data_IF_136760607040
#
_entry.id   IF_136760607040
#
_cell.length_a   1.000
_cell.length_b   1.000
_cell.length_c   1.000
_cell.angle_alpha   90.00
_cell.angle_beta   90.00
_cell.angle_gamma   90.00
#
_symmetry.space_group_name_H-M   'P 1'
#
loop_
_entity.id
_entity.type
_entity.pdbx_description
1 polymer ?
#
# COMPACT_ATOMS: atom_id res chain seq x y z
N UNK A 1 -10.80 1.40 4.87
CA UNK A 1 -9.43 2.44 4.84
C UNK A 1 -9.59 3.84 4.62
N UNK A 2 -9.37 4.53 6.18
CA UNK A 2 -9.37 6.15 6.28
C UNK A 2 -8.23 6.70 6.21
N UNK A 3 -7.77 8.07 5.84
CA UNK A 3 -7.01 8.80 5.89
C UNK A 3 -6.35 8.79 7.18
N UNK A 4 -6.65 8.58 8.62
CA UNK A 4 -6.20 8.86 9.64
C UNK A 4 -5.76 7.38 10.14
N UNK A 5 -5.84 5.88 9.34
CA UNK A 5 -5.63 4.30 9.70
C UNK A 5 -4.40 4.56 8.77
N UNK A 6 -4.72 4.91 7.54
CA UNK A 6 -3.88 5.01 6.93
C UNK A 6 -1.99 5.79 7.10
N UNK A 7 -2.75 6.94 7.41
CA UNK A 7 -1.07 7.77 8.15
C UNK A 7 -0.61 6.92 9.46
N UNK A 8 -1.02 6.36 10.25
CA UNK A 8 -0.41 5.40 11.31
C UNK A 8 -0.17 3.79 10.76
N UNK A 9 -0.80 3.10 9.78
CA UNK A 9 0.17 2.45 9.49
C UNK A 9 1.30 2.70 8.56
N UNK A 10 1.07 3.92 7.73
CA UNK A 10 2.18 4.25 6.63
C UNK A 10 3.34 4.59 8.32
N UNK A 11 3.07 5.51 8.88
CA UNK A 11 4.07 5.43 10.08
C UNK A 11 4.59 4.55 10.83
N UNK A 12 3.92 3.42 11.04
CA UNK A 12 4.27 2.40 11.74
C UNK A 12 4.96 1.06 11.09
N UNK A 13 4.98 1.28 9.59
CA UNK A 13 4.67 -0.11 8.76
C UNK A 13 4.65 0.49 7.57
N UNK A 14 5.28 1.36 7.24
CA UNK A 14 5.92 2.14 5.79
C UNK A 14 6.89 0.88 5.20
N UNK A 15 8.07 0.01 5.73
CA UNK A 15 8.59 -0.55 5.02
C UNK A 15 7.72 -2.11 4.63
N UNK A 16 6.69 -2.52 5.07
CA UNK A 16 5.93 -3.63 5.02
C UNK A 16 5.12 -3.07 3.93
N UNK A 17 4.56 -1.52 3.57
CA UNK A 17 4.09 -1.16 2.77
C UNK A 17 4.87 -0.84 1.24
N UNK A 18 6.28 -0.80 1.21
CA UNK A 18 7.16 -0.90 0.49
C UNK A 18 7.14 -2.07 -0.02
N UNK A 19 7.56 -2.94 0.82
CA UNK A 19 7.63 -4.30 0.41
C UNK A 19 6.34 -4.94 -0.33
N UNK A 20 4.55 -4.66 0.06
CA UNK A 20 4.10 -4.81 -0.99
C UNK A 20 3.33 -4.30 -2.19
N UNK A 21 3.98 -2.95 -1.98
CA UNK A 21 4.38 -1.81 -3.54
C UNK A 21 5.51 -1.95 -3.88
N UNK A 22 6.00 -3.12 -4.63
CA UNK A 22 7.46 -3.09 -4.61
C UNK A 22 7.67 -1.91 -5.85
N UNK A 23 6.95 -1.79 -6.46
CA UNK A 23 6.74 -0.68 -7.78
C UNK A 23 7.10 0.50 -7.06
N UNK A 24 6.73 1.11 -5.96
CA UNK A 24 6.66 2.69 -5.65
C UNK A 24 8.23 2.78 -4.88
N UNK A 25 9.18 3.46 -4.88
CA UNK A 25 10.13 4.22 -4.80
C UNK A 25 10.04 4.51 -3.43
N UNK A 26 11.51 4.38 -2.53
CA UNK A 26 11.66 5.51 -1.21
C UNK A 26 11.45 6.97 -1.65
N UNK A 27 11.81 7.34 -2.69
CA UNK A 27 11.09 8.41 -3.22
C UNK A 27 9.60 9.32 -2.62
N UNK A 28 9.16 8.24 -3.71
CA UNK A 28 7.46 8.15 -3.71
C UNK A 28 6.47 8.20 -2.62
N UNK A 29 7.30 7.24 -1.39
CA UNK A 29 6.68 7.10 -0.22
C UNK A 29 7.08 8.51 0.89
N UNK A 30 7.90 9.15 0.76
CA UNK A 30 8.46 10.57 1.33
C UNK A 30 7.58 11.19 0.84
N UNK A 31 7.17 10.88 -0.65
CA UNK A 31 6.44 12.52 -0.88
C UNK A 31 4.71 12.03 -0.47
N UNK A 32 4.34 10.72 -0.52
CA UNK A 32 3.04 10.72 -0.12
C UNK A 32 3.13 10.99 1.36
N UNK A 33 3.50 11.07 2.16
CA UNK A 33 3.70 11.22 3.61
C UNK A 33 2.55 11.05 4.23
N UNK A 34 2.20 9.99 4.49
CA UNK A 34 0.83 9.24 4.74
C UNK A 34 0.20 9.76 4.11
N UNK A 35 -0.09 10.68 3.73
CA UNK A 35 -1.41 10.85 3.06
C UNK A 35 -2.03 9.88 1.47
N UNK A 36 -3.53 9.16 2.48
CA UNK A 36 -3.82 8.20 1.17
C UNK A 36 -4.07 8.54 -0.17
N UNK A 37 -4.67 9.80 -0.64
CA UNK A 37 -4.60 10.19 -1.60
C UNK A 37 -3.76 10.58 -2.74
N UNK A 38 -2.57 10.75 -2.49
CA UNK A 38 -1.06 10.92 -3.12
C UNK A 38 -0.90 9.39 -3.31
N UNK A 39 -0.99 8.52 -2.15
CA UNK A 39 -0.55 7.30 -2.24
C UNK A 39 -1.70 6.48 -3.51
N UNK A 40 -3.21 6.51 -3.24
CA UNK A 40 -3.84 5.75 -4.20
C UNK A 40 -3.94 6.72 -5.42
N UNK A 41 -3.26 7.73 -5.77
CA UNK A 41 -2.55 8.22 -7.23
C UNK A 41 -1.96 7.74 -7.79
N UNK A 42 -0.46 7.56 -6.77
CA UNK A 42 0.81 7.10 -7.58
C UNK A 42 0.58 5.91 -7.58
N UNK A 43 0.27 5.07 -6.87
CA UNK A 43 0.07 3.55 -6.61
C UNK A 43 -0.71 3.01 -8.48
N UNK A 44 -1.99 4.06 -8.21
CA UNK A 44 -2.67 3.96 -9.10
C UNK A 44 -2.08 3.86 -10.82
N UNK A 45 -1.23 4.83 -10.60
CA UNK A 45 -0.26 4.96 -12.14
C UNK A 45 0.39 3.98 -12.03
N UNK A 46 1.23 3.61 -10.98
CA UNK A 46 2.48 2.35 -11.24
C UNK A 46 1.78 1.12 -11.65
N UNK A 47 0.83 1.09 -10.90
CA UNK A 47 0.63 -0.51 -11.34
C UNK A 47 -0.97 -0.59 -12.43
N UNK A 48 -1.12 0.29 -13.04
CA UNK A 48 -2.33 0.83 -13.81
C UNK A 48 -4.17 -0.36 -13.25
N UNK A 49 -3.77 -0.11 -11.39
CA UNK A 49 -5.11 -0.64 -11.24
C UNK A 49 -6.05 0.56 -10.33
N UNK A 50 -7.44 0.54 -10.25
CA UNK A 50 -8.14 1.44 -9.91
C UNK A 50 -8.45 1.67 -8.42
N UNK A 51 -8.42 2.70 -7.91
CA UNK A 51 -8.29 3.32 -6.93
C UNK A 51 -8.62 2.13 -5.84
N UNK A 52 -10.28 1.71 -6.33
CA UNK A 52 -10.94 0.73 -5.40
C UNK A 52 -10.38 -0.36 -5.11
N UNK A 53 -9.62 -0.96 -5.98
CA UNK A 53 -8.14 -2.23 -5.52
C UNK A 53 -7.35 -1.96 -4.69
N UNK A 54 -6.72 -0.56 -4.76
CA UNK A 54 -5.68 -0.16 -3.86
C UNK A 54 -6.17 -0.41 -2.14
N UNK A 55 -7.39 0.24 -2.57
CA UNK A 55 -8.02 0.08 -1.17
C UNK A 55 -8.37 -1.05 -0.63
N UNK A 56 -8.40 -1.42 -0.76
CA UNK A 56 -9.09 -3.07 -0.65
C UNK A 56 -7.79 -3.96 -0.18
N UNK A 57 -6.73 -3.41 -0.99
CA UNK A 57 -5.37 -4.24 -1.04
C UNK A 57 -5.11 -4.14 0.26
N UNK A 58 -5.08 -2.43 0.74
CA UNK A 58 -4.52 -1.59 1.77
C UNK A 58 -5.14 -1.95 2.71
N UNK A 59 -6.66 -2.25 3.16
CA UNK A 59 -7.54 -2.87 4.29
C UNK A 59 -6.30 -4.19 4.41
N UNK A 60 -6.80 -5.19 3.38
CA UNK A 60 -5.90 -6.34 3.61
C UNK A 60 -4.53 -6.20 4.37
N UNK A 61 -3.40 -5.69 3.39
CA UNK A 61 -1.99 -5.24 3.97
C UNK A 61 -2.06 -4.84 5.46
N UNK A 62 -3.10 -3.87 6.09
CA UNK A 62 -3.44 -3.30 7.42
C UNK A 62 -4.15 -4.78 8.12
N UNK A 63 -5.24 -5.18 7.91
CA UNK A 63 -5.61 -6.53 8.57
C UNK A 63 -3.98 -7.52 8.81
N UNK A 64 -3.30 -7.93 7.98
CA UNK A 64 -2.34 -8.99 7.65
C UNK A 64 -1.42 -8.00 8.89
N UNK A 65 -0.86 -7.43 8.85
CA UNK A 65 -0.11 -6.59 9.54
C UNK A 65 -0.57 -6.71 11.05
N UNK A 66 -2.39 -6.67 11.73
CA UNK A 66 -2.34 -6.43 12.83
C UNK A 66 -3.03 -8.29 13.39
N UNK A 67 -2.88 -8.83 12.27
CA UNK A 67 -3.35 -10.20 12.71
C UNK A 67 -1.47 -10.78 12.71
N UNK A 68 -0.97 -10.08 12.66
CA UNK A 68 0.80 -10.78 12.05
C UNK A 68 1.48 -11.24 11.70
N UNK A 69 0.21 -11.61 10.13
CA UNK A 69 0.56 -12.45 8.80
C UNK A 69 1.73 -12.20 8.19
N UNK A 70 3.06 -12.46 7.46
CA UNK A 70 3.83 -12.07 6.93
C UNK A 70 3.14 -12.89 5.86
N UNK A 71 2.93 -11.87 5.19
CA UNK A 71 2.17 -12.17 3.21
C UNK A 71 3.12 -11.62 2.33
N UNK A 72 3.66 -12.16 1.51
CA UNK A 72 4.31 -11.72 0.45
C UNK A 72 3.11 -11.05 -0.49
N UNK A 73 3.18 -9.73 -0.50
CA UNK A 73 2.01 -9.03 -0.91
C UNK A 73 2.26 -8.73 -2.52
N UNK A 74 3.52 -9.05 -2.92
CA UNK A 74 4.37 -8.33 -4.26
C UNK A 74 3.18 -9.86 -5.48
N UNK A 75 2.88 -10.55 -4.87
CA UNK A 75 2.50 -11.73 -5.04
C UNK A 75 1.02 -11.62 -5.95
N UNK A 76 0.73 -10.68 -5.12
CA UNK A 76 -1.04 -10.00 -5.56
C UNK A 76 -1.30 -8.93 -6.24
N UNK A 77 -0.81 -8.33 -6.47
CA UNK A 77 -0.57 -7.25 -7.57
C UNK A 77 -0.16 -7.54 -8.54
N UNK A 78 0.47 -8.34 -9.16
CA UNK A 78 0.60 -9.39 -10.40
C UNK A 78 -0.65 -9.65 -11.11
N UNK A 79 -0.88 -9.12 -12.20
CA UNK A 79 -2.27 -9.74 -13.06
C UNK A 79 -1.46 -10.94 -13.92
N UNK A 80 -0.08 -11.62 -13.64
CA UNK A 80 -0.14 -12.61 -14.36
C UNK A 80 -0.13 -13.82 -14.06
N UNK A 81 -1.75 -14.33 -14.06
CA UNK A 81 -2.17 -15.69 -13.79
C UNK A 81 -3.57 -15.34 -14.88
#
# INVERSE_FOLDING_TARGET
MNQKKFKKLFEEHRDKILEAWNKISDNDMRFIDGDIEKFLEKTSKLYQIPREIILRELDAVQKNIDEGIETDFASRLDPTE
#
